data_IF_393867696139
#
_entry.id   IF_393867696139
#
_cell.length_a   1.000
_cell.length_b   1.000
_cell.length_c   1.000
_cell.angle_alpha   90.00
_cell.angle_beta   90.00
_cell.angle_gamma   90.00
#
_symmetry.space_group_name_H-M   'P 1'
#
loop_
_entity.id
_entity.type
_entity.pdbx_description
1 polymer ?
#
# COMPACT_ATOMS: atom_id res chain seq x y z
N UNK A 1 1.76 10.43 -25.54
CA UNK A 1 2.13 9.21 -26.16
C UNK A 1 3.23 8.36 -24.41
N UNK A 2 4.09 9.14 -23.52
CA UNK A 2 5.10 8.48 -22.13
C UNK A 2 3.93 7.97 -21.31
N UNK A 3 2.69 8.28 -21.37
CA UNK A 3 2.13 8.63 -19.77
C UNK A 3 1.42 6.09 -20.32
N UNK A 4 1.86 5.98 -21.31
CA UNK A 4 0.76 4.38 -21.29
C UNK A 4 1.94 3.39 -21.06
N UNK A 5 3.63 3.95 -21.00
CA UNK A 5 4.22 3.20 -21.14
C UNK A 5 4.45 2.55 -19.18
N UNK A 6 4.36 3.68 -18.62
CA UNK A 6 4.53 3.81 -16.82
C UNK A 6 3.16 3.40 -16.04
N UNK A 7 1.99 3.50 -17.22
CA UNK A 7 0.71 3.37 -16.47
C UNK A 7 0.63 1.93 -16.38
N UNK A 8 1.15 0.56 -16.98
CA UNK A 8 0.95 -0.47 -17.08
C UNK A 8 1.61 -1.06 -16.00
N UNK A 9 3.37 -1.20 -16.02
CA UNK A 9 3.82 -1.57 -15.02
C UNK A 9 3.33 -1.14 -13.66
N UNK A 10 2.68 0.03 -13.26
CA UNK A 10 2.04 0.32 -12.27
C UNK A 10 1.19 -0.10 -12.11
N UNK A 11 -0.15 -0.47 -12.78
CA UNK A 11 -0.93 -1.44 -12.57
C UNK A 11 -0.54 -3.02 -11.78
N UNK A 12 -0.07 -3.24 -12.78
CA UNK A 12 0.61 -4.65 -12.83
C UNK A 12 1.46 -4.88 -11.09
N UNK A 13 2.49 -3.39 -10.54
CA UNK A 13 2.45 -3.14 -9.18
C UNK A 13 1.64 -3.47 -7.95
N UNK A 14 0.60 -2.40 -8.34
CA UNK A 14 -0.82 -2.63 -7.94
C UNK A 14 -1.18 -3.57 -7.76
N UNK A 15 -1.25 -4.76 -8.63
CA UNK A 15 -2.29 -5.72 -8.77
C UNK A 15 -1.14 -7.15 -7.83
N UNK A 16 -0.12 -7.15 -7.68
CA UNK A 16 0.98 -7.79 -6.62
C UNK A 16 0.79 -7.31 -5.66
N UNK A 17 0.89 -6.14 -5.41
CA UNK A 17 0.87 -5.53 -3.81
C UNK A 17 -0.62 -6.33 -3.55
N UNK A 18 -1.67 -5.86 -3.98
CA UNK A 18 -2.78 -6.30 -3.97
C UNK A 18 -3.21 -7.98 -3.13
N UNK A 19 -2.56 -8.85 -4.20
CA UNK A 19 -2.32 -10.26 -4.16
C UNK A 19 -1.71 -10.49 -2.87
N UNK A 20 -0.65 -10.24 -2.67
CA UNK A 20 0.30 -10.01 -1.08
C UNK A 20 -0.63 -9.40 -0.26
N UNK A 21 -1.63 -8.57 0.04
CA UNK A 21 -2.39 -8.34 0.75
C UNK A 21 -3.14 -9.59 1.12
N UNK A 22 -3.70 -9.64 -0.11
CA UNK A 22 -4.49 -10.89 0.37
C UNK A 22 -4.25 -12.28 1.06
N UNK A 23 -2.67 -12.56 0.23
CA UNK A 23 -2.40 -13.35 0.95
C UNK A 23 -1.77 -13.47 2.28
N UNK A 24 -1.53 -12.26 2.63
CA UNK A 24 -1.04 -12.26 3.92
C UNK A 24 -2.34 -12.18 5.10
N UNK A 25 -3.67 -11.55 4.43
CA UNK A 25 -4.56 -11.86 5.41
C UNK A 25 -4.89 -13.07 5.10
N UNK A 26 -5.22 -14.13 4.06
CA UNK A 26 -5.22 -15.61 4.15
C UNK A 26 -4.51 -16.40 5.39
N UNK A 27 -3.43 -15.92 5.04
CA UNK A 27 -1.89 -16.48 5.88
C UNK A 27 -2.49 -16.61 7.30
N UNK A 28 -3.25 -15.03 7.90
CA UNK A 28 -3.74 -15.30 8.77
C UNK A 28 -4.66 -16.03 9.45
N UNK A 29 -5.75 -15.78 8.50
CA UNK A 29 -7.34 -15.87 8.90
C UNK A 29 -7.69 -17.74 8.32
N UNK A 30 -7.15 -17.88 7.55
CA UNK A 30 -7.51 -19.04 7.69
C UNK A 30 -6.11 -20.59 7.51
N UNK A 31 -4.83 -19.87 7.26
CA UNK A 31 -3.92 -20.86 7.48
C UNK A 31 -3.15 -20.87 8.97
N UNK A 32 -3.48 -19.61 9.57
CA UNK A 32 -2.69 -19.51 10.62
C UNK A 32 -1.31 -19.08 11.14
N UNK A 33 -0.74 -19.14 9.62
CA UNK A 33 0.77 -19.40 9.64
C UNK A 33 1.76 -17.81 9.89
N UNK A 34 1.69 -17.83 11.19
CA UNK A 34 2.52 -16.75 11.95
C UNK A 34 3.93 -16.32 11.77
N UNK A 35 4.68 -17.74 10.57
CA UNK A 35 5.97 -17.80 10.31
C UNK A 35 6.10 -16.82 9.35
N UNK A 36 5.32 -17.34 8.58
CA UNK A 36 4.84 -17.02 6.76
C UNK A 36 4.46 -15.10 6.71
N UNK A 37 3.66 -15.31 7.41
CA UNK A 37 2.86 -13.70 7.24
C UNK A 37 3.89 -12.60 7.48
N UNK A 38 4.17 -12.11 8.17
CA UNK A 38 5.44 -11.20 8.59
C UNK A 38 6.64 -11.30 7.32
N UNK A 39 6.58 -12.04 7.10
CA UNK A 39 7.61 -12.27 5.38
C UNK A 39 6.47 -11.65 4.48
N UNK A 40 5.43 -11.96 3.99
CA UNK A 40 4.76 -11.59 3.28
C UNK A 40 4.49 -10.05 3.33
N UNK A 41 4.03 -9.71 4.71
CA UNK A 41 3.79 -8.29 4.66
C UNK A 41 4.91 -7.64 4.63
N UNK A 42 6.45 -7.78 4.84
CA UNK A 42 7.70 -7.15 4.49
C UNK A 42 7.51 -7.12 3.07
N UNK A 43 7.95 -8.00 2.54
CA UNK A 43 7.53 -8.09 0.96
C UNK A 43 6.64 -6.90 0.41
N UNK A 44 5.12 -7.41 0.47
CA UNK A 44 4.34 -6.21 0.52
C UNK A 44 4.71 -4.57 0.52
N UNK A 45 5.27 -4.45 1.90
CA UNK A 45 5.21 -2.95 2.64
C UNK A 45 6.70 -2.71 1.83
N UNK A 46 7.84 -2.99 1.40
CA UNK A 46 8.86 -3.26 0.48
C UNK A 46 8.39 -2.63 -0.81
N UNK A 47 7.58 -3.52 -1.66
CA UNK A 47 6.77 -3.34 -2.92
C UNK A 47 6.18 -2.17 -2.84
N UNK A 48 5.64 -1.76 -1.51
CA UNK A 48 4.90 -0.59 -1.68
C UNK A 48 5.45 0.88 -1.27
N UNK A 49 7.24 0.77 -0.64
CA UNK A 49 7.60 1.69 -0.73
C UNK A 49 8.10 1.96 -2.19
N UNK A 50 8.80 1.20 -3.52
CA UNK A 50 9.21 0.62 -4.43
C UNK A 50 8.29 1.94 -5.21
N UNK A 51 6.29 1.60 -5.12
CA UNK A 51 5.72 2.03 -5.85
C UNK A 51 5.85 3.69 -5.35
N UNK A 52 5.48 4.16 -3.78
CA UNK A 52 5.63 5.11 -3.73
C UNK A 52 6.67 6.36 -4.74
N UNK A 53 7.84 5.43 -4.20
CA UNK A 53 8.85 6.10 -4.41
C UNK A 53 9.08 6.60 -5.98
N UNK A 54 8.62 5.04 -6.77
CA UNK A 54 9.35 5.19 -8.18
C UNK A 54 8.10 5.58 -9.21
N UNK A 55 6.94 5.65 -8.64
CA UNK A 55 5.35 5.83 -9.58
C UNK A 55 4.63 7.36 -8.71
N UNK A 56 4.43 7.05 -7.48
CA UNK A 56 3.54 8.13 -7.16
C UNK A 56 3.78 9.62 -6.41
N UNK A 57 5.48 9.84 -6.06
CA UNK A 57 5.99 10.64 -6.21
C UNK A 57 6.27 11.88 -7.70
N UNK A 58 6.93 10.93 -8.60
CA UNK A 58 6.82 11.60 -9.82
C UNK A 58 5.30 11.98 -10.69
N UNK A 59 4.49 10.89 -10.64
CA UNK A 59 2.70 11.35 -10.82
C UNK A 59 2.50 12.38 -10.21
N UNK A 60 2.46 12.48 -8.86
CA UNK A 60 2.26 13.95 -8.15
C UNK A 60 3.11 15.04 -8.90
N UNK A 61 3.88 15.33 -9.22
CA UNK A 61 4.99 16.19 -9.71
C UNK A 61 4.72 16.82 -11.13
N UNK A 62 4.21 15.71 -11.51
CA UNK A 62 3.67 15.96 -13.39
C UNK A 62 2.31 16.86 -13.00
N UNK A 63 1.92 16.16 -11.96
CA UNK A 63 0.02 16.54 -12.13
C UNK A 63 0.04 18.04 -11.15
N UNK A 64 1.06 17.98 -10.47
CA UNK A 64 0.59 19.39 -9.60
C UNK A 64 0.27 20.81 -10.66
N UNK A 65 -1.14 21.40 -10.80
CA UNK A 65 -1.06 22.61 -11.82
C UNK A 65 -0.43 23.69 -10.83
N UNK A 66 0.11 24.76 -12.37
CA UNK A 66 0.26 25.82 -11.34
C UNK A 66 -0.14 27.08 -10.79
N UNK A 67 -1.44 26.53 -11.13
CA UNK A 67 -1.81 27.14 -10.09
C UNK A 67 -3.22 26.47 -9.21
N UNK A 68 -3.39 26.51 -7.76
CA UNK A 68 -4.62 26.07 -7.22
C UNK A 68 -5.65 26.71 -7.38
N UNK A 69 -6.22 27.46 -8.48
CA UNK A 69 -7.32 27.55 -9.16
C UNK A 69 -7.95 26.82 -10.42
N UNK A 70 -6.40 25.98 -10.62
CA UNK A 70 -7.61 24.85 -12.10
C UNK A 70 -7.16 23.35 -10.82
N UNK A 71 -7.51 23.19 -9.41
CA UNK A 71 -7.77 22.02 -9.38
C UNK A 71 -9.06 21.08 -9.87
N UNK A 72 -8.92 20.07 -10.56
CA UNK A 72 -10.03 19.45 -11.59
C UNK A 72 -10.21 18.12 -10.40
N UNK A 73 -11.39 17.49 -9.85
CA UNK A 73 -11.92 16.08 -9.39
C UNK A 73 -10.54 15.18 -9.70
N UNK A 74 -10.53 14.75 -10.95
CA UNK A 74 -9.27 13.99 -10.69
C UNK A 74 -7.48 14.34 -10.11
N UNK A 75 -7.45 15.54 -10.37
CA UNK A 75 -5.84 15.90 -8.98
C UNK A 75 -6.39 15.83 -7.77
N UNK A 76 -7.50 15.97 -7.67
CA UNK A 76 -8.23 16.08 -5.89
C UNK A 76 -7.93 14.62 -5.96
N UNK A 77 -9.19 13.55 -6.49
CA UNK A 77 -8.47 12.33 -6.29
C UNK A 77 -7.71 11.62 -5.64
N UNK A 78 -6.31 11.92 -7.03
CA UNK A 78 -5.31 11.46 -6.66
C UNK A 78 -4.72 12.00 -5.82
N UNK A 79 -5.01 13.43 -4.85
CA UNK A 79 -4.26 13.51 -3.89
C UNK A 79 -4.70 12.84 -2.69
N UNK A 80 -6.14 12.46 -2.60
CA UNK A 80 -6.58 11.59 -1.34
C UNK A 80 -5.87 10.43 -1.42
N UNK A 81 -5.67 9.58 -2.94
CA UNK A 81 -5.33 8.89 -3.08
C UNK A 81 -3.89 8.34 -2.27
N UNK A 82 -2.76 9.55 -2.62
CA UNK A 82 -1.78 9.25 -2.46
C UNK A 82 -1.42 9.49 -0.80
N UNK A 83 -2.46 10.24 -0.55
CA UNK A 83 -2.71 10.69 0.98
C UNK A 83 -3.07 9.07 2.26
N UNK A 84 -4.22 8.63 1.23
CA UNK A 84 -4.27 7.21 1.97
C UNK A 84 -3.24 6.30 1.88
N UNK A 85 -2.44 5.97 0.81
CA UNK A 85 -2.11 5.40 0.51
C UNK A 85 -0.27 5.77 1.85
N UNK A 86 0.16 6.55 1.67
CA UNK A 86 1.01 7.15 2.47
C UNK A 86 0.88 6.61 4.69
N UNK A 87 -0.31 7.24 4.44
CA UNK A 87 -0.75 6.64 5.62
C UNK A 87 -0.84 4.83 5.86
N UNK A 88 -1.49 4.29 5.04
CA UNK A 88 -1.02 2.65 5.01
C UNK A 88 0.27 2.65 5.01
N UNK A 89 1.28 3.11 4.59
CA UNK A 89 2.38 3.02 4.66
C UNK A 89 3.09 3.12 5.59
N UNK A 90 3.33 4.28 6.46
CA UNK A 90 3.27 4.60 7.65
C UNK A 90 3.23 3.62 8.95
N UNK A 91 1.74 2.95 8.87
CA UNK A 91 1.51 2.06 9.18
C UNK A 91 2.24 0.38 9.37
N UNK A 92 2.32 -0.07 7.76
CA UNK A 92 3.18 -0.87 7.63
C UNK A 92 4.47 -0.82 7.98
N UNK A 93 4.95 -0.20 7.46
CA UNK A 93 6.23 0.21 8.26
C UNK A 93 6.55 0.11 10.13
N UNK A 94 5.68 0.87 10.26
CA UNK A 94 5.87 0.35 11.79
C UNK A 94 5.26 -0.89 12.37
N UNK A 95 4.30 -1.70 11.75
CA UNK A 95 4.59 -3.32 11.81
C UNK A 95 5.58 -4.01 11.36
N UNK A 96 6.07 -3.78 10.47
CA UNK A 96 7.26 -4.27 9.58
C UNK A 96 7.93 -4.19 11.00
N UNK A 97 8.63 -2.64 11.41
CA UNK A 97 10.14 -2.70 11.92
C UNK A 97 9.63 -2.76 13.63
N UNK A 98 8.47 -2.93 14.20
CA UNK A 98 8.59 -3.81 15.36
C UNK A 98 8.45 -5.31 14.99
N UNK A 99 8.43 -5.52 14.47
CA UNK A 99 8.88 -7.65 14.13
C UNK A 99 10.22 -7.53 13.33
N UNK A 100 10.61 -6.59 12.88
CA UNK A 100 12.36 -6.62 13.04
C UNK A 100 12.91 -6.85 13.71
N UNK A 101 12.25 -5.76 14.77
CA UNK A 101 13.29 -4.96 15.87
C UNK A 101 12.96 -6.73 16.77
N UNK A 102 11.75 -7.33 17.23
CA UNK A 102 11.93 -7.99 17.81
C UNK A 102 12.86 -9.41 17.78
N UNK A 103 13.46 -9.00 16.61
CA UNK A 103 14.60 -10.57 16.11
C UNK A 103 13.97 -11.10 15.38
N UNK A 104 12.45 -11.03 14.32
CA UNK A 104 12.20 -12.10 13.57
C UNK A 104 11.27 -13.10 14.10
N UNK A 105 11.29 -13.05 15.86
CA UNK A 105 10.97 -13.92 16.65
C UNK A 105 9.06 -14.32 16.47
N UNK A 106 8.37 -15.51 15.89
CA UNK A 106 6.62 -15.47 15.79
C UNK A 106 5.87 -14.73 16.41
N UNK A 107 6.26 -14.86 18.13
CA UNK A 107 5.59 -13.76 19.22
C UNK A 107 5.66 -12.08 18.72
N UNK A 108 6.57 -11.79 17.85
CA UNK A 108 6.63 -10.32 17.89
C UNK A 108 5.76 -9.73 16.06
N UNK A 109 4.85 -11.34 15.55
CA UNK A 109 3.93 -11.08 14.44
C UNK A 109 3.10 -10.02 15.16
N UNK A 110 3.07 -8.98 13.96
CA UNK A 110 2.20 -8.24 14.53
C UNK A 110 0.36 -8.35 14.87
N UNK A 111 0.24 -9.53 13.91
CA UNK A 111 -1.04 -10.71 13.92
C UNK A 111 -1.26 -11.31 15.71
N UNK A 112 -0.31 -11.43 16.43
CA UNK A 112 -0.47 -12.56 18.01
C UNK A 112 -0.49 -11.85 18.58
N UNK A 113 -0.66 -10.03 18.67
CA UNK A 113 -0.86 -9.78 20.08
C UNK A 113 -2.51 -8.76 20.19
N UNK A 114 -3.13 -8.60 20.96
CA UNK A 114 -4.66 -8.54 21.20
C UNK A 114 -4.75 -6.59 19.85
N UNK A 115 -4.16 -5.82 20.93
CA UNK A 115 -3.60 -4.48 20.55
C UNK A 115 -2.89 -4.50 19.33
N UNK A 116 -2.31 -5.33 18.56
CA UNK A 116 -1.53 -5.26 17.27
C UNK A 116 -2.46 -5.53 16.77
N UNK A 117 -3.78 -6.53 16.66
CA UNK A 117 -4.63 -6.66 15.98
C UNK A 117 -5.59 -5.81 15.29
N UNK A 118 -5.66 -4.31 16.23
CA UNK A 118 -6.86 -3.39 15.68
C UNK A 118 -5.64 -2.71 14.64
N UNK A 119 -4.36 -2.50 14.59
CA UNK A 119 -3.37 -1.11 14.06
C UNK A 119 -3.64 -2.20 12.58
N UNK A 120 -3.38 -3.94 12.81
CA UNK A 120 -3.09 -4.45 11.85
C UNK A 120 -4.60 -4.67 10.84
N UNK A 121 -6.09 -4.83 11.24
CA UNK A 121 -6.97 -3.92 10.58
C UNK A 121 -7.05 -3.06 10.08
N UNK A 122 -7.09 -2.11 10.93
CA UNK A 122 -7.11 -0.49 10.09
C UNK A 122 -5.59 -0.12 8.90
N UNK A 123 -4.43 -0.68 9.14
CA UNK A 123 -3.37 -0.66 7.90
C UNK A 123 -4.06 -1.77 6.45
N UNK A 124 -4.76 -3.02 7.11
CA UNK A 124 -5.18 -3.86 5.74
C UNK A 124 -5.82 -3.22 5.33
N UNK A 125 -7.54 -2.15 5.32
CA UNK A 125 -8.90 -1.56 5.39
C UNK A 125 -7.78 0.02 4.86
N UNK A 126 -6.70 0.50 5.50
CA UNK A 126 -6.51 2.04 4.60
C UNK A 126 -5.53 1.31 3.70
N UNK A 127 -4.90 0.51 3.27
CA UNK A 127 -3.90 0.11 1.85
C UNK A 127 -4.75 -0.93 0.92
N UNK A 128 -6.18 -1.81 1.62
CA UNK A 128 -6.63 -1.85 0.78
C UNK A 128 -8.08 -1.09 -0.25
N UNK A 129 -8.39 0.19 0.56
CA UNK A 129 -8.75 0.97 0.20
C UNK A 129 -8.17 2.19 -1.04
N UNK A 130 -6.68 2.48 -0.75
CA UNK A 130 -5.85 3.10 -0.99
C UNK A 130 -5.71 2.17 -2.75
N UNK A 131 -5.86 0.64 -2.31
CA UNK A 131 -5.52 0.35 -3.69
C UNK A 131 -6.20 0.39 -4.82
N UNK A 132 -7.42 -0.04 -4.21
CA UNK A 132 -8.97 0.25 -4.97
C UNK A 132 -8.71 1.20 -5.40
N UNK A 133 -8.28 2.54 -4.75
CA UNK A 133 -8.74 3.89 -5.60
C UNK A 133 -7.72 4.05 -6.69
N UNK A 134 -6.37 3.58 -6.53
CA UNK A 134 -5.59 3.26 -7.46
C UNK A 134 -6.28 2.83 -8.65
N UNK A 135 -6.64 1.61 -8.33
CA UNK A 135 -7.01 0.79 -9.38
C UNK A 135 -8.39 1.71 -10.39
N UNK A 136 -9.09 2.38 -9.52
CA UNK A 136 -10.32 2.95 -10.13
C UNK A 136 -9.97 4.09 -10.97
N UNK A 137 -8.73 4.40 -10.14
CA UNK A 137 -8.27 5.97 -10.93
C UNK A 137 -7.07 5.89 -11.80
N UNK A 138 -6.64 4.60 -11.95
CA UNK A 138 -6.48 3.93 -13.40
C UNK A 138 -7.21 3.87 -14.96
N UNK A 139 -8.14 2.98 -14.08
CA UNK A 139 -9.03 2.62 -14.79
C UNK A 139 -9.99 3.74 -15.82
N UNK A 140 -10.25 4.96 -14.85
CA UNK A 140 -10.69 6.05 -15.31
C UNK A 140 -10.53 7.02 -16.10
N UNK A 141 -9.09 7.05 -15.86
CA UNK A 141 -8.37 8.54 -15.96
C UNK A 141 -6.95 8.18 -17.03
N UNK A 142 -6.55 7.08 -16.84
CA UNK A 142 -5.30 6.76 -17.51
C UNK A 142 -5.12 5.80 -18.29
#
# INVERSE_FOLDING_TARGET
MALSSLSLPNLVLQLIILLLLVLGGALMKFWKNLRLHPIVLTLATVLNIASVVLVMLPSTRRALPGSWDNIDMAFGLLLVHHSIGLVALAFSVVLVGGWLLSGRKPNGCPGSAKNKKWIMRITFSTWALSLILGIFLYAAYL
#
